data_IF_503363235929
#
_entry.id   IF_503363235929
#
_cell.length_a   1.000
_cell.length_b   1.000
_cell.length_c   1.000
_cell.angle_alpha   90.00
_cell.angle_beta   90.00
_cell.angle_gamma   90.00
#
_symmetry.space_group_name_H-M   'P 1'
#
loop_
_entity.id
_entity.type
_entity.pdbx_description
1 polymer ?
#
# COMPACT_ATOMS: atom_id res chain seq x y z
N UNK A 1 7.80 1.37 16.08
CA UNK A 1 5.88 1.14 16.38
C UNK A 1 5.39 2.61 15.87
N UNK A 2 3.82 2.55 15.58
CA UNK A 2 2.97 3.32 15.67
C UNK A 2 1.05 3.48 15.94
N UNK A 3 0.83 4.36 15.99
CA UNK A 3 -0.73 4.01 16.08
C UNK A 3 -1.17 3.30 15.17
N UNK A 4 -0.88 2.64 14.04
CA UNK A 4 -1.33 2.16 12.32
C UNK A 4 -1.18 0.32 12.56
N UNK A 5 0.18 0.64 13.90
CA UNK A 5 0.65 -0.83 13.72
C UNK A 5 1.64 -0.88 15.20
N UNK A 6 0.82 -0.86 15.91
CA UNK A 6 0.83 -1.01 17.65
C UNK A 6 1.73 -2.49 17.62
N UNK A 7 1.21 -3.28 17.01
CA UNK A 7 2.14 -4.86 17.26
C UNK A 7 3.40 -4.63 16.08
N UNK A 8 3.55 -3.82 15.28
CA UNK A 8 4.49 -3.79 14.75
C UNK A 8 4.17 -3.73 12.59
N UNK A 9 5.22 -3.57 11.61
CA UNK A 9 4.93 -4.21 10.29
C UNK A 9 6.29 -4.21 9.95
N UNK A 10 6.77 -4.26 8.64
CA UNK A 10 7.90 -4.90 8.51
C UNK A 10 7.62 -4.40 6.79
N UNK A 11 9.13 -3.15 6.82
CA UNK A 11 9.68 -2.67 5.02
C UNK A 11 10.68 -3.18 5.47
N UNK A 12 10.71 -3.14 3.83
CA UNK A 12 12.49 -3.54 3.29
C UNK A 12 13.16 -2.44 2.82
N UNK A 13 13.66 -1.47 3.59
CA UNK A 13 14.27 -0.08 3.63
C UNK A 13 15.57 -0.55 2.37
N UNK A 14 16.16 -1.37 1.51
CA UNK A 14 17.23 -1.44 0.71
C UNK A 14 16.00 -0.92 -0.61
N UNK A 15 14.97 -1.08 -0.60
CA UNK A 15 14.41 -0.68 -1.72
C UNK A 15 13.52 1.04 -1.57
N UNK A 16 13.67 1.62 -0.37
CA UNK A 16 13.03 2.85 -0.39
C UNK A 16 14.47 4.19 -0.36
N UNK A 17 14.24 5.49 -1.06
CA UNK A 17 15.23 6.35 -0.95
C UNK A 17 14.95 6.95 -0.05
N UNK A 18 16.33 7.48 0.68
CA UNK A 18 16.43 7.91 1.85
C UNK A 18 15.62 9.75 2.42
N UNK A 19 15.19 9.97 1.14
CA UNK A 19 14.16 11.18 0.83
C UNK A 19 13.11 10.79 1.19
N UNK A 20 12.22 9.65 0.88
CA UNK A 20 11.18 9.16 1.20
C UNK A 20 11.52 8.20 2.36
N UNK A 21 11.89 8.39 3.55
CA UNK A 21 12.21 7.85 4.89
C UNK A 21 10.60 8.23 5.63
N UNK A 22 10.28 9.47 5.23
CA UNK A 22 8.71 9.79 6.10
C UNK A 22 8.39 10.52 5.12
N UNK A 23 7.47 9.86 5.23
CA UNK A 23 6.32 10.19 4.00
C UNK A 23 4.76 10.42 4.50
N UNK A 24 4.02 11.67 3.96
CA UNK A 24 2.65 12.34 4.43
C UNK A 24 1.52 12.39 3.64
N UNK A 25 0.77 12.13 3.40
CA UNK A 25 -0.47 12.45 2.40
C UNK A 25 -1.78 11.82 3.05
N UNK A 26 -2.56 11.97 2.15
CA UNK A 26 -4.01 11.77 2.19
C UNK A 26 -4.03 10.55 2.48
N UNK A 27 -5.13 9.96 3.25
CA UNK A 27 -5.46 7.96 2.78
C UNK A 27 -6.19 7.58 1.35
N UNK A 28 -6.16 6.95 0.48
CA UNK A 28 -6.78 5.95 -0.07
C UNK A 28 -6.81 4.41 0.61
N UNK A 29 -8.13 4.48 0.87
CA UNK A 29 -8.22 3.08 1.35
C UNK A 29 -9.05 2.49 1.00
N UNK A 30 -8.60 1.47 0.41
CA UNK A 30 -9.18 -0.16 -0.45
C UNK A 30 -9.61 -1.34 0.37
N UNK A 31 -10.33 -1.96 0.54
CA UNK A 31 -10.56 -3.03 1.01
C UNK A 31 -10.13 -4.86 0.59
N UNK A 32 -9.85 -4.54 -1.00
CA UNK A 32 -9.13 -5.66 -1.48
C UNK A 32 -7.70 -4.96 -2.52
N UNK A 33 -6.97 -6.04 -2.92
CA UNK A 33 -5.91 -5.63 -4.00
C UNK A 33 -7.12 -4.84 -5.24
N UNK A 34 -8.02 -5.96 -5.17
CA UNK A 34 -8.70 -5.83 -6.96
C UNK A 34 -9.19 -4.29 -6.53
N UNK A 35 -9.75 -3.80 -5.63
CA UNK A 35 -10.07 -2.63 -5.41
C UNK A 35 -8.99 -1.26 -5.66
N UNK A 36 -8.28 -1.68 -5.13
CA UNK A 36 -6.94 -0.78 -5.04
C UNK A 36 -6.62 -0.82 -6.75
N UNK A 37 -5.95 -2.14 -7.29
CA UNK A 37 -5.93 -2.12 -8.61
C UNK A 37 -6.46 -1.02 -9.36
N UNK A 38 -8.07 -1.59 -9.33
CA UNK A 38 -8.73 -0.26 -10.16
C UNK A 38 -8.90 1.16 -10.07
N UNK A 39 -8.80 1.37 -8.56
CA UNK A 39 -8.66 2.61 -8.45
C UNK A 39 -6.73 3.59 -8.85
N UNK A 40 -5.96 2.45 -8.89
CA UNK A 40 -4.45 2.79 -9.30
C UNK A 40 -4.29 2.88 -10.80
N UNK A 41 -5.14 2.24 -11.56
CA UNK A 41 -5.32 1.85 -13.01
C UNK A 41 -6.41 3.25 -13.54
N UNK A 42 -7.35 3.53 -12.64
CA UNK A 42 -8.57 4.44 -12.85
C UNK A 42 -8.16 5.75 -12.56
N UNK A 43 -6.59 6.37 -12.10
CA UNK A 43 -6.23 7.46 -11.64
C UNK A 43 -6.90 8.21 -10.52
N UNK A 44 -7.41 7.06 -9.47
CA UNK A 44 -8.22 7.84 -8.50
C UNK A 44 -7.11 7.99 -7.23
N UNK A 45 -5.46 6.94 -7.61
CA UNK A 45 -4.52 7.33 -6.81
C UNK A 45 -3.51 8.39 -7.25
N UNK A 46 -3.15 9.22 -7.12
CA UNK A 46 -2.37 10.11 -7.25
C UNK A 46 -1.10 10.53 -6.83
N UNK A 47 -0.15 11.09 -7.13
CA UNK A 47 1.18 11.58 -6.49
C UNK A 47 0.77 12.30 -4.63
N UNK A 48 1.68 11.71 -4.11
CA UNK A 48 1.33 12.10 -2.12
C UNK A 48 0.50 11.09 -1.71
N UNK A 49 -0.06 10.57 -2.45
CA UNK A 49 -1.54 9.66 -1.69
C UNK A 49 -0.69 8.71 -0.78
N UNK A 50 -1.57 8.36 0.20
CA UNK A 50 -0.65 7.15 1.12
C UNK A 50 -2.25 5.67 0.74
N UNK A 51 -1.59 4.90 -0.05
CA UNK A 51 -2.45 4.01 -0.20
C UNK A 51 -2.28 2.75 0.68
N UNK A 52 -3.88 2.68 1.59
CA UNK A 52 -3.96 1.29 2.31
C UNK A 52 -5.02 0.27 1.70
N UNK A 53 -4.28 -1.10 1.49
CA UNK A 53 -5.33 -1.92 1.23
C UNK A 53 -4.59 -2.67 2.76
N UNK A 54 -6.49 -2.72 3.32
CA UNK A 54 -6.87 -3.45 4.10
C UNK A 54 -7.83 -4.91 4.13
N UNK A 55 -7.93 -5.58 5.23
CA UNK A 55 -8.33 -6.64 5.10
C UNK A 55 -7.48 -7.87 4.38
N UNK A 56 -6.51 -7.53 3.67
CA UNK A 56 -5.43 -8.68 3.02
C UNK A 56 -4.36 -9.41 4.38
N UNK A 57 -5.05 -9.48 5.59
CA UNK A 57 -4.04 -10.33 6.26
C UNK A 57 -4.34 -11.97 6.46
N UNK A 58 -3.70 -12.51 7.49
CA UNK A 58 -3.98 -14.07 7.73
C UNK A 58 -5.57 -14.43 7.21
N UNK A 59 -6.12 -13.66 8.00
CA UNK A 59 -7.58 -14.13 8.32
C UNK A 59 -8.48 -13.35 7.46
N UNK A 60 -8.36 -11.99 7.03
CA UNK A 60 -9.72 -11.21 6.30
C UNK A 60 -9.44 -11.53 4.87
N UNK A 61 -8.22 -11.54 4.32
CA UNK A 61 -7.99 -12.49 3.34
C UNK A 61 -7.82 -13.90 2.64
N UNK A 62 -7.97 -14.78 3.70
CA UNK A 62 -7.29 -15.78 4.02
C UNK A 62 -5.99 -15.85 3.60
N UNK A 63 -5.00 -16.64 4.54
CA UNK A 63 -3.73 -17.29 4.62
C UNK A 63 -2.60 -15.89 4.11
N UNK A 64 -2.82 -14.42 3.74
CA UNK A 64 -1.83 -13.26 3.73
C UNK A 64 -1.39 -13.29 2.50
N UNK A 65 -1.79 -13.22 1.39
CA UNK A 65 -2.02 -13.29 0.11
C UNK A 65 -0.55 -12.39 0.23
N UNK A 66 0.77 -13.09 -1.06
CA UNK A 66 1.42 -11.77 -1.66
C UNK A 66 0.93 -10.99 -2.82
N UNK A 67 1.18 -9.31 -2.44
CA UNK A 67 0.49 -8.54 -3.43
C UNK A 67 1.69 -8.06 -4.43
N UNK A 68 1.80 -8.26 -5.53
CA UNK A 68 2.47 -7.73 -6.55
C UNK A 68 2.42 -6.69 -7.51
N UNK A 69 0.63 -6.96 -7.73
CA UNK A 69 0.30 -5.75 -8.88
C UNK A 69 0.28 -4.35 -8.36
N UNK A 70 -0.58 -3.95 -6.97
CA UNK A 70 -0.61 -2.86 -6.75
C UNK A 70 0.56 -2.54 -6.91
N UNK A 71 1.71 -2.45 -6.29
CA UNK A 71 3.34 -2.22 -6.57
C UNK A 71 3.60 -1.37 -7.79
N UNK A 72 3.21 -2.87 -8.40
CA UNK A 72 3.90 -3.22 -10.22
C UNK A 72 2.96 -1.73 -10.95
N UNK A 73 1.63 -1.81 -10.85
CA UNK A 73 1.03 -0.58 -11.59
C UNK A 73 1.05 0.65 -10.85
N UNK A 74 1.24 1.18 -9.46
CA UNK A 74 1.96 2.33 -8.98
C UNK A 74 3.40 2.89 -9.88
N UNK A 75 4.69 1.97 -10.04
CA UNK A 75 5.75 1.85 -10.72
C UNK A 75 5.68 2.17 -12.25
N UNK A 76 4.48 1.11 -12.77
CA UNK A 76 3.84 2.20 -14.51
C UNK A 76 3.75 3.12 -14.68
N UNK A 77 2.76 4.41 -13.08
CA UNK A 77 1.89 4.95 -13.53
C UNK A 77 3.05 6.23 -13.44
N UNK A 78 4.54 6.20 -13.55
CA UNK A 78 5.13 7.54 -13.29
C UNK A 78 6.59 7.22 -14.15
#
# INVERSE_FOLDING_TARGET
>A
YGNFAENGCIVKTAGVDDSILKFTGPAKVYESQDDAVEAILGGKVVAGDVVVIRYEGPKGGPGMQEMLYPTSFLKSMG
#
